data_IF_997183518372
#
_entry.id   IF_997183518372
#
_cell.length_a   1.000
_cell.length_b   1.000
_cell.length_c   1.000
_cell.angle_alpha   90.00
_cell.angle_beta   90.00
_cell.angle_gamma   90.00
#
_symmetry.space_group_name_H-M   'P 1'
#
loop_
_entity.id
_entity.type
_entity.pdbx_description
1 polymer ?
#
# COMPACT_ATOMS: atom_id res chain seq x y z
N UNK A 1 43.62 -17.20 -27.93
CA UNK A 1 41.67 -17.12 -27.01
C UNK A 1 41.69 -16.47 -25.96
N UNK A 2 41.41 -15.29 -25.99
CA UNK A 2 41.59 -13.73 -24.94
C UNK A 2 40.60 -13.29 -24.69
N UNK A 3 39.48 -13.41 -25.66
CA UNK A 3 38.12 -12.70 -25.24
C UNK A 3 37.27 -13.24 -24.39
N UNK A 4 36.90 -14.21 -23.38
CA UNK A 4 36.33 -14.57 -22.51
C UNK A 4 36.18 -13.89 -20.77
N UNK A 5 36.85 -13.52 -20.43
CA UNK A 5 37.54 -13.42 -19.10
C UNK A 5 37.35 -11.72 -19.16
N UNK A 6 37.69 -10.64 -20.06
CA UNK A 6 36.97 -9.03 -19.47
C UNK A 6 35.88 -9.34 -19.74
N UNK A 7 35.00 -9.93 -20.20
CA UNK A 7 33.60 -9.58 -20.68
C UNK A 7 33.10 -10.13 -18.85
N UNK A 8 33.60 -11.09 -18.48
CA UNK A 8 32.93 -11.35 -17.04
C UNK A 8 32.83 -10.42 -15.94
N UNK A 9 34.23 -9.81 -16.10
CA UNK A 9 34.57 -8.74 -15.20
C UNK A 9 33.77 -7.11 -15.00
N UNK A 10 33.33 -6.97 -16.29
CA UNK A 10 32.75 -6.30 -17.16
C UNK A 10 31.31 -6.41 -16.79
N UNK A 11 30.71 -7.09 -16.90
CA UNK A 11 29.45 -7.35 -16.01
C UNK A 11 28.93 -7.48 -14.82
N UNK A 12 30.42 -8.29 -13.98
CA UNK A 12 30.21 -7.62 -12.56
C UNK A 12 30.14 -6.76 -12.10
N UNK A 13 31.19 -5.51 -12.91
CA UNK A 13 31.31 -4.11 -12.46
C UNK A 13 30.14 -3.40 -12.80
N UNK A 14 29.00 -3.61 -13.80
CA UNK A 14 28.07 -2.99 -14.03
C UNK A 14 26.91 -3.80 -12.76
N UNK A 15 27.04 -4.74 -12.54
CA UNK A 15 26.19 -5.27 -11.61
C UNK A 15 26.69 -4.58 -10.24
N UNK A 16 27.74 -4.50 -9.61
CA UNK A 16 28.30 -3.86 -8.44
C UNK A 16 27.63 -2.33 -8.65
N UNK A 17 27.92 -1.34 -10.02
CA UNK A 17 27.66 0.05 -10.16
C UNK A 17 26.26 0.40 -10.41
N UNK A 18 25.11 -0.39 -10.77
CA UNK A 18 23.65 -0.79 -10.95
C UNK A 18 24.01 -0.85 -9.53
N UNK A 19 23.81 -1.92 -8.42
CA UNK A 19 23.31 -1.81 -6.95
C UNK A 19 23.85 -0.42 -6.19
N UNK A 20 25.00 0.59 -6.72
CA UNK A 20 25.17 1.41 -5.98
C UNK A 20 24.30 2.65 -6.17
N UNK A 21 23.64 2.81 -7.42
CA UNK A 21 23.06 3.69 -7.59
C UNK A 21 21.40 3.85 -7.67
N UNK A 22 20.78 2.35 -7.02
CA UNK A 22 19.62 2.24 -6.14
C UNK A 22 19.29 2.37 -4.77
N UNK A 23 20.53 2.69 -4.14
CA UNK A 23 20.96 2.43 -2.72
C UNK A 23 19.52 4.03 -2.29
N UNK A 24 19.39 4.84 -2.71
CA UNK A 24 18.91 5.86 -2.57
C UNK A 24 17.27 5.47 -3.00
N UNK A 25 16.36 4.83 -3.49
CA UNK A 25 14.57 4.56 -3.39
C UNK A 25 14.63 3.29 -2.73
N UNK A 26 15.36 2.27 -2.36
CA UNK A 26 15.40 1.34 -1.48
C UNK A 26 15.13 2.18 0.37
N UNK A 27 15.30 3.06 0.66
CA UNK A 27 15.06 3.52 1.88
C UNK A 27 13.31 5.02 2.22
N UNK A 28 12.64 3.89 1.72
CA UNK A 28 11.34 4.69 1.11
C UNK A 28 10.43 3.30 1.38
N UNK A 29 9.41 3.80 2.86
CA UNK A 29 8.16 3.56 3.22
C UNK A 29 6.85 3.89 2.39
N UNK A 30 6.18 3.24 2.48
CA UNK A 30 4.61 3.85 1.41
C UNK A 30 3.57 3.29 2.49
N UNK A 31 2.63 4.33 3.11
CA UNK A 31 1.93 4.25 3.78
C UNK A 31 0.69 4.71 3.29
N UNK A 32 -0.39 3.63 3.06
CA UNK A 32 -1.63 4.54 2.72
C UNK A 32 -2.26 5.83 3.88
N UNK A 33 -2.95 6.26 3.72
CA UNK A 33 -3.91 7.51 3.92
C UNK A 33 -5.33 7.58 3.52
N UNK A 34 -6.22 7.83 4.21
CA UNK A 34 -7.38 7.88 3.52
C UNK A 34 -7.62 9.91 3.49
N UNK A 35 -7.93 10.78 2.72
CA UNK A 35 -8.18 11.89 2.20
C UNK A 35 -9.59 12.04 3.09
N UNK A 36 -10.30 11.29 3.21
CA UNK A 36 -11.99 11.92 3.53
C UNK A 36 -12.57 11.53 4.89
N UNK A 37 -13.16 12.06 5.24
CA UNK A 37 -14.21 12.24 6.50
C UNK A 37 -14.23 11.24 7.27
N UNK A 38 -14.40 10.05 6.20
CA UNK A 38 -14.78 8.86 6.82
C UNK A 38 -13.53 8.05 7.34
N UNK A 39 -14.03 6.38 7.45
CA UNK A 39 -12.59 5.66 7.91
C UNK A 39 -12.10 5.14 6.88
N UNK A 40 -10.75 4.59 7.10
CA UNK A 40 -10.11 4.26 5.94
C UNK A 40 -10.93 2.92 5.70
N UNK A 41 -11.07 2.45 4.16
CA UNK A 41 -11.38 1.35 3.86
C UNK A 41 -11.18 0.90 2.36
N UNK A 42 -10.67 -0.48 1.97
CA UNK A 42 -10.34 -0.78 0.28
C UNK A 42 -12.10 -1.16 -0.71
N UNK A 43 -12.20 -0.50 -1.56
CA UNK A 43 -13.31 -1.08 -2.34
C UNK A 43 -13.05 -2.57 -2.16
N UNK A 44 -14.52 -3.16 -3.11
CA UNK A 44 -14.47 -4.94 -3.08
C UNK A 44 -13.75 -5.03 -4.22
N UNK A 45 -13.38 -4.50 -5.49
CA UNK A 45 -12.92 -4.63 -6.28
C UNK A 45 -11.01 -4.96 -5.63
N UNK A 46 -10.57 -3.84 -4.79
CA UNK A 46 -9.34 -4.14 -4.27
C UNK A 46 -9.00 -5.19 -3.80
N UNK A 47 -10.31 -5.63 -2.70
CA UNK A 47 -10.46 -6.50 -1.63
C UNK A 47 -9.91 -7.70 -2.68
N UNK A 48 -10.78 -7.96 -3.56
CA UNK A 48 -10.57 -9.76 -4.50
C UNK A 48 -9.27 -9.46 -5.12
N UNK A 49 -8.97 -8.54 -5.68
CA UNK A 49 -7.29 -8.17 -6.10
C UNK A 49 -6.03 -8.79 -4.86
N UNK A 50 -6.56 -8.50 -3.24
CA UNK A 50 -5.48 -8.60 -2.18
C UNK A 50 -6.30 -10.20 -2.48
N UNK A 51 -6.94 -10.62 -2.01
CA UNK A 51 -7.32 -12.29 -1.68
C UNK A 51 -6.88 -13.02 -3.32
N UNK A 52 -6.85 -12.40 -4.76
CA UNK A 52 -5.94 -13.17 -5.33
C UNK A 52 -4.41 -13.24 -5.03
N UNK A 53 -4.00 -11.94 -4.93
CA UNK A 53 -2.53 -12.02 -4.20
C UNK A 53 -1.97 -12.90 -2.85
N UNK A 54 -3.21 -13.16 -2.10
CA UNK A 54 -2.75 -14.32 -0.94
C UNK A 54 -2.58 -13.54 0.10
N UNK A 55 -3.13 -12.09 0.48
CA UNK A 55 -3.45 -11.55 1.51
C UNK A 55 -4.17 -12.06 2.41
N UNK A 56 -3.48 -12.86 3.78
CA UNK A 56 -3.95 -13.05 4.53
C UNK A 56 -5.08 -12.62 5.56
N UNK A 57 -5.01 -11.04 5.81
CA UNK A 57 -6.06 -10.41 6.36
C UNK A 57 -7.43 -9.87 5.32
N UNK A 58 -6.72 -10.08 4.54
CA UNK A 58 -8.02 -9.87 3.16
C UNK A 58 -8.50 -11.77 2.66
N UNK A 59 -8.14 -12.57 2.97
CA UNK A 59 -8.70 -13.84 3.13
C UNK A 59 -9.59 -14.10 4.24
N UNK A 60 -9.02 -14.10 5.66
CA UNK A 60 -9.81 -14.03 7.05
C UNK A 60 -11.02 -13.31 6.99
N UNK A 61 -11.14 -11.98 5.98
CA UNK A 61 -12.29 -11.55 6.18
C UNK A 61 -13.27 -11.72 5.56
N UNK A 62 -14.79 -11.70 5.89
CA UNK A 62 -15.85 -12.20 5.02
C UNK A 62 -16.37 -11.47 4.13
N UNK A 63 -16.46 -12.32 3.25
CA UNK A 63 -16.72 -11.79 1.58
C UNK A 63 -18.75 -11.66 1.28
N UNK A 64 -18.78 -10.47 2.05
CA UNK A 64 -19.98 -9.91 1.93
C UNK A 64 -21.05 -10.21 0.91
N UNK A 65 -20.02 -9.68 -0.37
CA UNK A 65 -20.74 -10.05 -1.48
C UNK A 65 -21.45 -11.77 -2.32
N UNK A 66 -20.47 -12.71 -1.44
CA UNK A 66 -20.65 -13.77 -2.02
C UNK A 66 -22.78 -13.87 -1.47
N UNK A 67 -22.66 -13.39 -0.25
CA UNK A 67 -24.44 -14.18 0.32
C UNK A 67 -25.48 -13.05 -0.49
N UNK A 68 -24.98 -11.63 -0.27
CA UNK A 68 -25.80 -10.47 -0.79
C UNK A 68 -24.35 -9.17 -1.97
N UNK A 69 -25.28 -10.37 -3.58
CA UNK A 69 -24.58 -9.69 -4.49
C UNK A 69 -24.36 -8.05 -4.19
N UNK A 70 -25.50 -7.38 -3.79
CA UNK A 70 -25.70 -5.98 -4.05
C UNK A 70 -24.57 -5.83 -2.39
N UNK A 71 -24.06 -5.80 -1.62
CA UNK A 71 -23.39 -5.40 -0.80
C UNK A 71 -21.83 -4.84 -1.53
N UNK A 72 -21.48 -5.21 -2.53
CA UNK A 72 -20.23 -4.76 -3.67
C UNK A 72 -20.35 -3.78 -4.45
N UNK A 73 -22.21 -3.47 -4.79
CA UNK A 73 -22.65 -2.26 -5.64
C UNK A 73 -23.19 -1.41 -5.16
N UNK A 74 -23.25 -0.72 -6.22
CA UNK A 74 -23.27 1.13 -6.47
C UNK A 74 -24.44 1.20 -5.65
N UNK A 75 -25.37 0.21 -5.16
CA UNK A 75 -27.05 -0.26 -4.33
C UNK A 75 -27.16 0.43 -3.07
N UNK A 76 -25.80 -0.43 -2.41
CA UNK A 76 -25.36 -0.18 -0.86
C UNK A 76 -24.02 -0.06 -1.13
N UNK A 77 -23.80 1.11 -1.29
CA UNK A 77 -22.02 1.50 -1.47
C UNK A 77 -21.68 1.57 -0.11
N UNK A 78 -22.60 1.87 1.22
CA UNK A 78 -22.19 1.73 2.30
C UNK A 78 -21.95 0.37 3.07
N UNK A 79 -21.84 -0.44 2.15
CA UNK A 79 -21.44 -2.17 2.72
C UNK A 79 -20.22 -2.45 1.97
N UNK A 80 -19.68 -1.52 0.71
CA UNK A 80 -18.45 -1.66 0.43
C UNK A 80 -17.09 -0.79 1.06
N UNK A 81 -17.01 -2.16 2.38
CA UNK A 81 -15.58 -1.13 3.49
C UNK A 81 -14.88 -2.69 3.36
N UNK A 82 -13.75 -2.86 2.91
CA UNK A 82 -12.89 -3.65 3.27
C UNK A 82 -11.40 -3.44 3.49
N UNK A 83 -10.91 -4.68 4.26
CA UNK A 83 -9.28 -4.26 4.25
C UNK A 83 -8.61 -3.25 5.78
N UNK A 84 -9.82 -3.49 6.34
CA UNK A 84 -9.45 -2.47 7.87
C UNK A 84 -8.29 -3.12 8.56
N UNK A 85 -8.35 -4.58 8.90
CA UNK A 85 -7.46 -5.59 9.21
C UNK A 85 -5.76 -5.59 8.43
N UNK A 86 -5.45 -4.74 7.24
CA UNK A 86 -5.13 -5.70 6.47
C UNK A 86 -3.47 -3.81 6.97
N UNK A 87 -1.97 -3.86 7.61
CA UNK A 87 -1.33 -2.98 7.90
C UNK A 87 -1.54 -1.98 6.80
N UNK A 88 -1.25 -0.54 6.85
CA UNK A 88 -1.53 0.70 6.14
C UNK A 88 0.09 0.67 5.70
N UNK A 89 1.04 -0.06 5.86
CA UNK A 89 2.47 -0.18 5.29
C UNK A 89 2.53 -1.78 4.48
N UNK A 90 1.16 -2.48 4.43
CA UNK A 90 1.71 -3.54 3.86
C UNK A 90 1.99 -3.41 2.45
N UNK A 91 2.81 -3.99 1.89
CA UNK A 91 3.30 -4.28 0.57
C UNK A 91 2.95 -4.15 -0.42
N UNK A 92 1.48 -5.02 -0.18
CA UNK A 92 0.40 -5.35 -1.45
C UNK A 92 -0.48 -5.21 -0.86
N UNK A 93 -1.36 -4.61 -0.11
CA UNK A 93 -1.85 -3.32 -0.05
C UNK A 93 -1.63 -2.08 -0.72
N UNK A 94 -0.31 -1.23 -0.66
CA UNK A 94 0.28 -0.17 -1.41
C UNK A 94 0.22 -0.74 -3.04
N UNK A 95 0.65 -2.27 -3.23
CA UNK A 95 0.43 -2.00 -4.65
C UNK A 95 -0.55 -2.22 -5.58
N UNK A 96 -1.66 -2.55 -4.86
CA UNK A 96 -2.94 -2.92 -5.00
C UNK A 96 -4.04 -1.38 -5.33
N UNK A 97 -3.71 -0.46 -4.15
CA UNK A 97 -3.90 1.21 -4.05
C UNK A 97 -3.27 1.73 -5.32
N UNK A 98 -2.07 1.28 -5.71
CA UNK A 98 -0.88 2.01 -6.75
C UNK A 98 -1.58 1.93 -8.42
N UNK A 99 -2.31 0.07 -8.28
CA UNK A 99 -2.38 -0.44 -9.69
C UNK A 99 -4.22 0.23 -10.03
N UNK A 100 -4.95 -0.11 -8.77
CA UNK A 100 -6.43 0.20 -9.41
C UNK A 100 -6.76 1.74 -9.01
N UNK A 101 -6.16 2.37 -7.91
CA UNK A 101 -6.09 4.03 -8.11
C UNK A 101 -7.36 4.53 -7.37
N UNK A 102 -8.21 5.27 -7.69
CA UNK A 102 -9.82 5.51 -7.29
C UNK A 102 -10.91 4.33 -7.58
N UNK A 103 -10.67 3.33 -8.06
CA UNK A 103 -11.05 2.21 -7.97
C UNK A 103 -10.89 1.04 -7.10
N UNK A 104 -10.15 1.78 -6.23
CA UNK A 104 -9.23 1.14 -4.66
C UNK A 104 -10.11 1.38 -3.17
N UNK A 105 -10.82 3.06 -3.55
CA UNK A 105 -11.39 3.83 -2.73
C UNK A 105 -13.02 2.79 -2.19
N UNK A 106 -12.55 2.38 -0.90
CA UNK A 106 -13.67 2.06 -0.10
C UNK A 106 -14.85 3.13 -0.27
N UNK A 107 -16.08 2.45 0.15
CA UNK A 107 -17.33 3.51 0.71
C UNK A 107 -16.38 4.85 1.54
N UNK A 108 -16.92 5.87 0.61
CA UNK A 108 -16.46 7.52 1.24
C UNK A 108 -15.01 7.65 1.24
N UNK A 109 -14.55 6.81 1.18
CA UNK A 109 -12.60 6.57 1.29
C UNK A 109 -12.05 7.75 -0.10
N UNK A 110 -11.09 8.53 0.34
CA UNK A 110 -10.17 8.65 -0.69
C UNK A 110 -8.56 8.63 -0.07
N UNK A 111 -8.37 6.81 -0.81
CA UNK A 111 -7.07 6.77 -0.74
C UNK A 111 -5.70 7.39 -0.93
N UNK A 112 -5.21 7.56 -0.38
CA UNK A 112 -3.51 8.28 -1.34
C UNK A 112 -2.30 7.32 -0.39
N UNK A 113 -1.15 7.00 -1.29
CA UNK A 113 -0.20 6.67 -0.69
C UNK A 113 0.96 7.75 -0.66
N UNK A 114 1.80 7.89 0.60
CA UNK A 114 2.60 8.50 1.06
C UNK A 114 3.57 7.89 1.27
N UNK A 115 5.04 8.42 0.62
CA UNK A 115 6.31 8.04 0.94
C UNK A 115 6.69 9.01 2.09
N UNK A 116 7.44 7.95 2.68
CA UNK A 116 8.30 8.32 4.10
C UNK A 116 9.94 7.64 4.15
N UNK A 117 10.82 7.98 4.94
CA UNK A 117 11.80 6.83 5.31
C UNK A 117 11.81 6.36 5.77
N UNK A 118 12.42 5.24 5.50
CA UNK A 118 12.37 3.88 6.61
C UNK A 118 12.47 3.93 7.50
N UNK A 119 13.56 4.64 7.85
CA UNK A 119 14.06 4.35 9.35
C UNK A 119 13.21 5.17 10.91
N UNK A 120 12.53 5.48 10.15
CA UNK A 120 11.69 6.52 11.23
C UNK A 120 10.21 5.69 11.32
N UNK A 121 9.66 6.79 13.26
CA UNK A 121 8.40 5.39 13.87
C UNK A 121 7.59 6.24 13.34
N UNK A 122 6.41 5.74 12.57
CA UNK A 122 5.11 6.92 12.29
C UNK A 122 3.86 6.57 12.92
N UNK A 123 2.94 7.46 13.00
CA UNK A 123 2.00 7.20 13.37
C UNK A 123 0.77 8.30 12.31
N UNK A 124 -0.20 7.62 12.40
CA UNK A 124 -1.80 8.48 12.28
C UNK A 124 -1.91 8.98 12.47
N UNK A 125 -2.87 10.45 12.17
CA UNK A 125 -3.58 11.23 13.30
C UNK A 125 -5.16 11.32 11.95
N UNK A 126 -5.82 12.27 12.61
CA UNK A 126 -6.87 12.95 11.56
C UNK A 126 -6.77 14.51 12.25
N UNK A 127 -6.44 15.18 10.76
CA UNK A 127 -6.83 16.67 10.74
C UNK A 127 -7.16 17.15 10.05
N UNK A 128 -7.86 18.06 9.98
CA UNK A 128 -8.46 18.49 8.99
C UNK A 128 -9.34 18.08 8.23
N UNK A 129 -10.35 17.08 8.75
CA UNK A 129 -11.04 16.18 8.15
C UNK A 129 -10.40 15.08 7.14
N UNK A 130 -9.17 14.28 7.30
CA UNK A 130 -8.61 13.12 6.43
C UNK A 130 -7.28 12.90 7.32
N UNK A 131 -6.52 12.11 7.07
CA UNK A 131 -5.63 11.55 7.63
C UNK A 131 -4.61 12.20 7.29
N UNK A 132 -3.62 12.36 8.36
CA UNK A 132 -2.30 12.80 8.16
C UNK A 132 -0.77 11.80 8.44
N UNK A 133 0.15 11.18 8.06
CA UNK A 133 1.12 10.70 8.37
C UNK A 133 2.30 11.49 8.84
N UNK A 134 2.69 11.43 10.44
CA UNK A 134 4.03 11.94 10.65
C UNK A 134 4.74 11.24 11.76
N UNK A 135 6.20 11.90 11.71
CA UNK A 135 7.42 10.99 12.61
C UNK A 135 6.89 11.11 13.69
N UNK A 136 6.84 10.09 14.46
CA UNK A 136 7.13 10.29 16.24
C UNK A 136 8.16 10.75 16.77
N UNK A 137 7.82 11.98 17.39
CA UNK A 137 8.83 12.18 18.00
C UNK A 137 8.99 12.63 19.52
N UNK A 138 10.25 12.53 20.15
CA UNK A 138 10.18 12.94 21.33
C UNK A 138 9.80 14.05 22.11
N UNK A 139 8.87 13.98 22.95
CA UNK A 139 8.35 15.06 23.77
C UNK A 139 8.87 15.67 25.00
N UNK A 140 9.25 16.44 25.59
CA UNK A 140 9.21 16.86 26.90
C UNK A 140 8.65 17.97 27.20
N UNK A 141 8.18 17.63 28.80
CA UNK A 141 7.56 18.34 29.32
C UNK A 141 8.41 19.62 30.54
#
# INVERSE_FOLDING_TARGET
MAGFNESIQVIKLVRQSTRRINQGEDDVRKIIINKSYDEFCVSHKAFLRLRELGQQEALQEPNRSEYWPAAAGPREPSLNQYGKLIPRDDQTLVRVVEELQEAANGHAAALKVVAIPDEVKWLITKADGGEQVSEVHRTWA
#
